data_IF_425425721492
#
_entry.id   IF_425425721492
#
_cell.length_a   1.000
_cell.length_b   1.000
_cell.length_c   1.000
_cell.angle_alpha   90.00
_cell.angle_beta   90.00
_cell.angle_gamma   90.00
#
_symmetry.space_group_name_H-M   'P 1'
#
loop_
_entity.id
_entity.type
_entity.pdbx_description
1 polymer ?
#
# COMPACT_ATOMS: atom_id res chain seq x y z
N UNK A 1 15.91 3.37 -6.74
CA UNK A 1 16.70 2.71 -7.45
C UNK A 1 16.94 1.31 -6.86
N UNK A 2 17.01 0.91 -5.58
CA UNK A 2 17.04 -0.64 -5.34
C UNK A 2 15.72 -1.44 -4.93
N UNK A 3 14.55 -0.94 -4.94
CA UNK A 3 13.49 -1.74 -5.71
C UNK A 3 13.15 -1.87 -6.76
N UNK A 4 13.65 -0.77 -7.53
CA UNK A 4 13.30 -0.70 -8.91
C UNK A 4 14.43 -2.30 -9.95
N UNK A 5 15.49 -2.17 -9.35
CA UNK A 5 16.38 -3.25 -9.91
C UNK A 5 15.63 -4.89 -9.43
N UNK A 6 14.86 -4.38 -8.53
CA UNK A 6 14.36 -5.73 -7.83
C UNK A 6 12.93 -6.20 -8.31
N UNK A 7 12.66 -5.56 -9.22
CA UNK A 7 11.56 -5.69 -10.26
C UNK A 7 9.99 -5.01 -9.21
N UNK A 8 10.12 -3.48 -8.89
CA UNK A 8 8.94 -2.90 -8.46
C UNK A 8 9.16 -1.58 -9.34
N UNK A 9 7.70 -1.78 -10.27
CA UNK A 9 7.43 -0.81 -11.06
C UNK A 9 6.41 0.30 -10.63
N UNK A 10 5.61 0.09 -9.29
CA UNK A 10 4.85 1.20 -8.80
C UNK A 10 4.95 0.86 -7.66
N UNK A 11 5.21 2.41 -6.92
CA UNK A 11 5.43 2.52 -5.24
C UNK A 11 4.33 3.72 -5.25
N UNK A 12 3.24 3.61 -4.02
CA UNK A 12 3.19 4.90 -3.11
C UNK A 12 4.08 4.68 -2.26
N UNK A 13 4.74 6.14 -1.93
CA UNK A 13 5.83 6.58 -0.91
C UNK A 13 5.23 7.31 0.04
N UNK A 14 4.90 7.24 1.24
CA UNK A 14 4.72 8.01 2.07
C UNK A 14 5.56 8.93 2.49
N UNK A 15 5.91 10.05 2.29
CA UNK A 15 6.36 11.45 2.38
C UNK A 15 6.69 12.09 3.94
N UNK A 16 6.80 11.72 4.76
CA UNK A 16 6.83 12.52 6.22
C UNK A 16 6.56 14.13 6.00
N UNK A 17 5.76 14.15 6.66
CA UNK A 17 5.28 16.00 6.75
C UNK A 17 5.01 16.49 7.91
N UNK A 18 5.84 16.76 8.71
CA UNK A 18 5.22 17.63 10.41
C UNK A 18 6.01 19.16 10.07
N UNK A 19 6.14 19.44 11.46
CA UNK A 19 6.69 20.41 11.95
C UNK A 19 8.72 20.32 12.20
N UNK A 20 9.14 19.08 12.26
CA UNK A 20 10.78 18.86 12.91
C UNK A 20 10.72 18.39 10.91
N UNK A 21 10.51 18.15 9.92
CA UNK A 21 11.19 17.55 9.00
C UNK A 21 10.63 18.74 7.72
N UNK A 22 9.54 19.12 7.88
CA UNK A 22 9.35 20.66 7.31
C UNK A 22 8.38 19.78 5.94
N UNK A 23 9.06 20.34 4.51
CA UNK A 23 9.00 19.85 3.45
C UNK A 23 10.02 19.08 3.08
N UNK A 24 11.67 18.61 3.95
CA UNK A 24 12.54 18.17 3.26
C UNK A 24 12.48 16.72 3.13
N UNK A 25 12.13 15.86 3.37
CA UNK A 25 11.37 14.51 2.91
C UNK A 25 10.53 14.46 1.55
N UNK A 26 9.78 15.29 1.85
CA UNK A 26 8.44 15.54 0.52
C UNK A 26 9.15 15.59 -0.58
N UNK A 27 10.13 16.47 -0.52
CA UNK A 27 11.12 17.30 -1.90
C UNK A 27 12.05 16.21 -2.50
N UNK A 28 12.36 15.76 -1.45
CA UNK A 28 13.51 14.39 -2.07
C UNK A 28 12.43 13.08 -2.05
N UNK A 29 11.64 12.73 -1.78
CA UNK A 29 10.12 12.02 -2.52
C UNK A 29 10.10 12.49 -3.98
N UNK A 30 9.72 13.62 -3.99
CA UNK A 30 9.47 14.61 -5.48
C UNK A 30 10.77 14.81 -6.40
N UNK A 31 11.65 14.46 -5.75
CA UNK A 31 13.09 14.57 -6.56
C UNK A 31 13.25 13.24 -7.06
N UNK A 32 12.96 12.22 -6.32
CA UNK A 32 13.11 11.02 -6.99
C UNK A 32 12.20 10.36 -7.84
N UNK A 33 11.26 10.73 -7.78
CA UNK A 33 9.47 10.68 -8.73
C UNK A 33 10.23 11.18 -9.72
N UNK A 34 10.39 12.42 -9.88
CA UNK A 34 11.34 12.75 -11.23
C UNK A 34 12.39 11.82 -11.62
N UNK A 35 13.06 11.85 -10.86
CA UNK A 35 14.74 11.00 -11.70
C UNK A 35 14.24 9.58 -11.80
N UNK A 36 13.35 9.23 -11.66
CA UNK A 36 12.60 7.82 -11.84
C UNK A 36 11.39 7.59 -13.11
N UNK A 37 11.18 8.46 -13.24
CA UNK A 37 9.79 8.67 -14.31
C UNK A 37 9.73 8.01 -15.51
N UNK A 38 11.10 6.84 -15.68
CA UNK A 38 10.75 6.58 -16.96
C UNK A 38 10.90 5.14 -16.46
N UNK A 39 11.68 4.57 -15.53
CA UNK A 39 12.10 3.34 -14.69
C UNK A 39 10.62 2.82 -13.63
N UNK A 40 9.71 3.54 -13.38
CA UNK A 40 8.73 3.24 -12.07
C UNK A 40 7.39 4.35 -12.18
N UNK A 41 6.51 4.02 -11.68
CA UNK A 41 5.37 4.96 -11.69
C UNK A 41 5.26 4.93 -9.95
N UNK A 42 5.43 6.48 -9.79
CA UNK A 42 5.62 7.01 -8.09
C UNK A 42 4.35 7.88 -7.86
N UNK A 43 3.83 7.19 -7.00
CA UNK A 43 2.45 8.49 -6.41
C UNK A 43 3.21 8.62 -4.71
N UNK A 44 3.39 10.23 -4.34
CA UNK A 44 3.34 10.54 -2.96
C UNK A 44 2.49 11.01 -2.51
N UNK A 45 2.58 10.61 -1.42
CA UNK A 45 1.36 10.68 -0.17
C UNK A 45 2.37 11.57 0.67
N UNK A 46 1.51 12.75 1.16
CA UNK A 46 1.53 13.42 2.27
C UNK A 46 1.07 12.79 3.56
N UNK A 47 2.08 12.70 4.44
CA UNK A 47 2.49 11.90 5.69
C UNK A 47 2.71 12.58 7.25
N UNK A 48 1.41 12.33 7.81
CA UNK A 48 1.62 12.67 9.23
C UNK A 48 2.40 12.21 10.29
N UNK A 49 3.77 11.75 10.29
CA UNK A 49 4.27 10.21 10.82
C UNK A 49 3.61 10.76 12.46
N UNK A 50 4.01 12.03 12.91
CA UNK A 50 4.15 12.54 13.94
C UNK A 50 2.45 12.65 15.12
N UNK A 51 1.42 12.72 13.38
CA UNK A 51 0.12 13.08 14.23
C UNK A 51 -0.63 14.29 13.62
N UNK A 52 -1.45 14.79 13.34
CA UNK A 52 -1.82 16.11 12.74
C UNK A 52 -2.07 17.48 14.10
N UNK A 53 -2.68 16.53 15.10
CA UNK A 53 -3.42 17.71 15.92
C UNK A 53 -1.90 18.02 17.10
N UNK A 54 -1.34 17.19 17.15
CA UNK A 54 -0.19 16.79 18.46
C UNK A 54 0.89 18.57 18.29
N UNK A 55 0.99 18.73 17.45
CA UNK A 55 2.14 19.83 16.72
C UNK A 55 0.92 21.03 15.96
N UNK A 56 1.05 22.33 16.45
CA UNK A 56 1.14 23.12 15.45
C UNK A 56 1.65 23.47 14.81
N UNK A 57 1.11 24.29 13.32
CA UNK A 57 1.56 23.79 11.89
C UNK A 57 1.36 22.84 10.77
N UNK A 58 1.18 21.30 11.59
CA UNK A 58 1.57 20.37 10.97
C UNK A 58 0.29 20.45 9.97
N UNK A 59 -0.63 20.61 10.18
CA UNK A 59 -2.18 21.34 8.74
C UNK A 59 -1.45 22.30 8.12
N UNK A 60 -0.42 23.26 8.01
CA UNK A 60 0.06 24.12 7.27
C UNK A 60 0.93 23.31 5.72
N UNK A 61 2.10 22.42 6.73
CA UNK A 61 3.21 21.59 5.82
C UNK A 61 2.02 20.74 5.34
N UNK A 62 0.86 19.90 5.59
CA UNK A 62 0.46 19.29 4.74
C UNK A 62 -0.70 19.50 3.69
N UNK A 63 -0.90 20.43 4.10
CA UNK A 63 -1.96 21.65 2.70
C UNK A 63 -1.04 22.28 1.76
N UNK A 64 0.54 22.91 2.21
CA UNK A 64 1.52 22.93 1.18
C UNK A 64 1.91 22.11 0.05
N UNK A 65 2.41 20.77 0.98
CA UNK A 65 2.83 19.61 0.46
C UNK A 65 1.35 19.06 -0.80
N UNK A 66 0.17 19.33 -0.77
CA UNK A 66 -1.11 19.19 -1.52
C UNK A 66 -0.84 20.16 -2.98
N UNK A 67 -0.44 21.28 -2.09
CA UNK A 67 -0.22 22.36 -2.92
C UNK A 67 1.04 22.20 -4.23
N UNK A 68 2.30 21.55 -3.89
CA UNK A 68 2.92 21.01 -4.26
C UNK A 68 2.83 19.98 -5.57
N UNK A 69 2.08 19.51 -5.14
CA UNK A 69 1.67 18.22 -5.98
C UNK A 69 1.59 16.78 -5.02
N UNK A 70 1.41 16.40 -3.82
CA UNK A 70 1.44 15.41 -3.49
C UNK A 70 0.15 14.72 -3.79
N UNK A 71 0.15 13.09 -4.29
CA UNK A 71 -0.91 12.57 -4.80
C UNK A 71 -1.96 12.05 -4.84
N UNK A 72 -1.58 12.30 -2.76
CA UNK A 72 -2.65 11.51 -2.06
C UNK A 72 -2.25 11.92 -0.53
N UNK A 73 -3.27 12.33 0.54
CA UNK A 73 -3.93 12.97 1.49
C UNK A 73 -3.77 11.66 2.64
N UNK A 74 -2.58 11.97 3.40
CA UNK A 74 -2.37 10.80 4.24
C UNK A 74 -2.96 11.05 5.74
N UNK A 75 -2.82 9.96 6.15
CA UNK A 75 -3.51 10.20 7.92
C UNK A 75 -2.77 8.92 8.69
N UNK A 76 -2.72 8.80 10.22
CA UNK A 76 -2.23 7.54 11.16
C UNK A 76 -2.85 7.99 12.18
N UNK A 77 -3.64 6.75 12.74
CA UNK A 77 -3.85 6.05 13.82
C UNK A 77 -4.66 7.30 14.93
N UNK A 78 -5.62 7.74 14.24
CA UNK A 78 -6.16 8.67 14.91
C UNK A 78 -6.95 8.96 15.76
N UNK A 79 -7.28 8.29 16.39
CA UNK A 79 -7.99 7.74 18.22
C UNK A 79 -6.50 7.57 18.90
N UNK A 80 -5.24 6.53 18.35
CA UNK A 80 -4.28 6.14 19.31
C UNK A 80 -3.24 7.49 19.36
N UNK A 81 -3.07 8.01 18.55
CA UNK A 81 -2.13 9.34 18.41
C UNK A 81 -2.52 10.63 18.61
N UNK A 82 -3.56 10.87 18.30
CA UNK A 82 -4.03 12.35 18.05
C UNK A 82 -4.97 12.88 19.11
N UNK A 83 -5.77 11.11 19.52
CA UNK A 83 -7.02 11.16 20.93
C UNK A 83 -8.01 12.22 20.34
N UNK A 84 -8.07 12.69 18.99
CA UNK A 84 -9.82 13.15 18.41
C UNK A 84 -9.78 12.57 17.08
N UNK A 85 -10.32 11.62 16.94
CA UNK A 85 -10.32 10.95 15.50
C UNK A 85 -11.46 11.69 14.59
N UNK A 86 -12.20 12.43 15.21
CA UNK A 86 -13.50 13.13 14.59
C UNK A 86 -12.87 13.98 13.84
N UNK A 87 -11.80 15.34 14.53
CA UNK A 87 -11.29 16.64 14.02
C UNK A 87 -10.01 15.41 13.04
N UNK A 88 -9.12 14.43 13.62
CA UNK A 88 -8.07 14.37 12.82
C UNK A 88 -8.75 14.08 11.61
N UNK A 89 -9.59 13.02 11.83
CA UNK A 89 -10.48 12.63 10.16
C UNK A 89 -11.09 13.91 9.49
N UNK A 90 -11.67 14.85 10.18
CA UNK A 90 -12.10 16.03 9.13
C UNK A 90 -11.28 16.67 8.81
N UNK A 91 -9.73 17.09 9.15
CA UNK A 91 -8.98 17.45 8.16
C UNK A 91 -8.42 16.60 7.39
N UNK A 92 -8.13 15.39 7.38
CA UNK A 92 -8.20 14.54 6.33
C UNK A 92 -8.59 15.01 5.41
N UNK A 93 -9.75 13.97 5.15
CA UNK A 93 -10.90 14.51 4.30
C UNK A 93 -11.05 15.46 3.70
N UNK A 94 -11.35 16.72 4.16
CA UNK A 94 -11.52 18.30 3.96
C UNK A 94 -10.25 18.86 3.05
N UNK A 95 -8.88 18.18 3.47
CA UNK A 95 -8.08 18.23 2.52
C UNK A 95 -8.10 17.76 1.23
N UNK A 96 -8.38 16.57 1.38
CA UNK A 96 -8.54 15.87 0.08
C UNK A 96 -9.34 16.10 -0.53
N UNK A 97 -11.02 16.54 -0.33
CA UNK A 97 -11.65 17.01 -1.28
C UNK A 97 -11.51 18.43 -1.79
N UNK A 98 -10.72 19.51 -0.50
CA UNK A 98 -10.18 20.84 -1.27
C UNK A 98 -9.04 20.11 -2.54
N UNK A 99 -7.99 19.97 -2.32
CA UNK A 99 -7.28 19.14 -3.48
C UNK A 99 -7.50 17.95 -4.48
N UNK A 100 -8.97 17.42 -4.08
CA UNK A 100 -9.38 16.35 -4.99
C UNK A 100 -8.45 15.15 -5.13
N UNK A 101 -7.80 14.51 -4.15
CA UNK A 101 -7.01 13.84 -3.98
C UNK A 101 -7.19 12.33 -3.19
N UNK A 102 -6.76 11.38 -3.40
CA UNK A 102 -7.04 9.73 -2.53
C UNK A 102 -6.55 10.49 -1.34
N UNK A 103 -7.31 9.84 -0.13
CA UNK A 103 -6.99 9.25 1.29
C UNK A 103 -6.36 7.66 1.39
N UNK A 104 -5.63 8.13 2.28
CA UNK A 104 -4.69 6.75 2.84
C UNK A 104 -4.04 6.79 4.37
N UNK A 105 -4.72 6.10 4.90
CA UNK A 105 -4.89 6.02 6.52
C UNK A 105 -4.13 4.88 6.99
N UNK A 106 -3.18 5.05 7.52
CA UNK A 106 -2.41 4.12 8.61
C UNK A 106 -3.01 4.06 9.60
N UNK A 107 -3.27 2.71 10.02
CA UNK A 107 -4.02 2.35 11.47
C UNK A 107 -4.11 1.02 11.47
N UNK A 108 -2.58 1.15 12.93
CA UNK A 108 -2.42 0.14 14.06
C UNK A 108 -2.91 0.16 14.69
N UNK A 109 -4.04 0.83 15.18
CA UNK A 109 -4.90 0.92 16.31
C UNK A 109 -5.60 -0.82 16.49
N UNK A 110 -5.40 -1.26 17.68
CA UNK A 110 -6.09 -2.89 17.98
C UNK A 110 -6.70 -3.07 17.79
N UNK A 111 -7.63 -4.09 17.57
CA UNK A 111 -9.20 -4.60 18.62
C UNK A 111 -10.56 -3.57 18.15
N UNK A 112 -11.30 -3.71 18.71
CA UNK A 112 -11.85 -2.54 18.76
C UNK A 112 -11.95 -0.90 18.65
N UNK A 113 -10.72 -0.54 18.82
CA UNK A 113 -10.13 0.72 18.90
C UNK A 113 -10.25 0.91 17.44
N UNK A 114 -9.46 0.36 16.56
CA UNK A 114 -9.09 0.04 15.12
C UNK A 114 -10.44 0.41 15.03
N UNK A 115 -11.70 -0.74 15.21
CA UNK A 115 -12.79 -0.99 14.52
C UNK A 115 -13.89 0.50 14.57
N UNK A 116 -13.60 0.87 15.72
CA UNK A 116 -14.26 2.68 16.26
C UNK A 116 -13.55 3.75 14.49
N UNK A 117 -11.92 3.69 15.01
CA UNK A 117 -11.57 4.45 13.81
C UNK A 117 -12.19 4.21 12.39
N UNK A 118 -12.17 3.04 12.06
CA UNK A 118 -12.25 2.35 10.59
C UNK A 118 -14.19 2.76 10.53
N UNK A 119 -14.91 2.53 11.56
CA UNK A 119 -16.57 3.02 11.18
C UNK A 119 -16.42 4.24 10.88
N UNK A 120 -15.45 5.37 11.70
CA UNK A 120 -15.70 6.76 11.48
C UNK A 120 -14.83 7.17 10.16
N UNK A 121 -14.05 6.46 9.43
CA UNK A 121 -13.43 6.31 7.99
C UNK A 121 -14.74 5.77 7.36
N UNK A 122 -15.68 5.16 7.19
CA UNK A 122 -16.56 4.66 6.36
C UNK A 122 -17.83 5.39 6.26
N UNK A 123 -17.76 5.98 7.55
CA UNK A 123 -19.45 7.31 7.87
C UNK A 123 -18.87 8.32 7.05
N UNK A 124 -17.28 9.00 6.83
CA UNK A 124 -16.96 9.79 5.83
C UNK A 124 -16.84 9.50 4.70
N UNK A 125 -16.49 8.10 4.14
CA UNK A 125 -16.78 7.79 3.05
C UNK A 125 -18.23 7.67 2.00
N UNK A 126 -19.11 7.39 3.19
CA UNK A 126 -20.45 7.58 2.60
C UNK A 126 -20.71 8.84 1.98
N UNK A 127 -20.64 9.53 3.50
CA UNK A 127 -21.43 11.23 3.24
C UNK A 127 -20.42 12.31 2.20
N UNK A 128 -19.18 11.75 1.72
CA UNK A 128 -18.94 12.39 0.74
C UNK A 128 -18.59 12.07 -0.22
N UNK A 129 -18.78 10.91 -0.50
CA UNK A 129 -19.06 10.27 -1.68
C UNK A 129 -17.68 9.62 -2.15
N UNK A 130 -17.27 9.28 -1.76
CA UNK A 130 -15.12 9.57 -1.89
C UNK A 130 -15.25 7.79 -1.99
N UNK A 131 -15.94 6.60 -2.55
CA UNK A 131 -16.00 5.28 -2.75
C UNK A 131 -15.03 5.40 -3.75
N UNK A 132 -14.24 3.88 -3.69
CA UNK A 132 -12.92 4.15 -4.33
C UNK A 132 -11.46 4.94 -4.06
N UNK A 133 -11.65 5.81 -3.38
CA UNK A 133 -10.62 7.09 -3.10
C UNK A 133 -10.07 6.73 -1.69
N UNK A 134 -9.78 5.75 -1.04
CA UNK A 134 -9.84 5.77 0.20
C UNK A 134 -9.30 4.15 0.39
N UNK A 135 -7.79 4.40 1.12
CA UNK A 135 -7.09 3.21 1.36
C UNK A 135 -6.89 3.15 2.81
N UNK A 136 -7.01 2.17 3.40
CA UNK A 136 -6.48 2.08 4.57
C UNK A 136 -5.29 1.02 5.20
N UNK A 137 -4.11 1.67 5.09
CA UNK A 137 -2.95 0.82 5.46
C UNK A 137 -2.65 -0.27 6.70
N UNK A 138 -2.43 -1.13 6.86
CA UNK A 138 -2.28 -2.11 7.76
C UNK A 138 -3.63 -2.51 8.10
N UNK A 139 -4.37 -1.85 8.77
CA UNK A 139 -5.68 -2.07 9.05
C UNK A 139 -5.67 -3.21 10.15
N UNK A 140 -4.97 -3.13 10.86
CA UNK A 140 -4.46 -4.54 12.11
C UNK A 140 -5.77 -4.71 12.39
N UNK A 141 -6.81 -4.18 12.91
CA UNK A 141 -8.15 -4.43 13.59
C UNK A 141 -8.55 -5.84 13.32
N UNK A 142 -8.82 -5.96 11.83
CA UNK A 142 -9.54 -6.78 11.05
C UNK A 142 -8.56 -8.69 11.18
N UNK A 143 -7.66 -8.56 12.05
CA UNK A 143 -7.25 -9.80 12.77
C UNK A 143 -7.03 -9.61 14.11
N UNK A 144 -7.45 -8.68 14.65
CA UNK A 144 -7.22 -8.68 16.33
C UNK A 144 -9.22 -8.67 16.48
N UNK A 145 -9.96 -8.94 15.87
CA UNK A 145 -11.22 -8.88 16.45
C UNK A 145 -11.96 -10.11 15.96
N UNK A 146 -13.17 -10.62 16.55
CA UNK A 146 -14.28 -11.49 16.22
C UNK A 146 -14.18 -11.95 14.58
N UNK A 147 -14.76 -12.99 14.46
CA UNK A 147 -14.90 -13.32 13.27
C UNK A 147 -16.28 -12.59 12.48
N UNK A 148 -17.29 -12.11 13.07
CA UNK A 148 -18.33 -12.00 12.55
C UNK A 148 -17.99 -9.88 12.15
N UNK A 149 -17.46 -9.68 13.41
CA UNK A 149 -16.96 -8.04 13.12
C UNK A 149 -15.98 -8.03 11.80
N UNK A 150 -14.94 -8.65 11.79
CA UNK A 150 -13.90 -8.94 10.62
C UNK A 150 -14.47 -9.25 9.43
N UNK A 151 -15.42 -9.69 9.33
CA UNK A 151 -16.31 -10.09 8.35
C UNK A 151 -17.57 -9.26 7.38
N UNK A 152 -18.36 -8.18 8.73
CA UNK A 152 -18.65 -7.27 8.34
C UNK A 152 -18.05 -6.10 7.54
N UNK A 153 -16.61 -5.57 8.69
CA UNK A 153 -15.61 -4.97 7.80
C UNK A 153 -15.24 -4.74 6.36
N UNK A 154 -14.53 -6.74 6.24
CA UNK A 154 -14.31 -6.74 5.05
C UNK A 154 -15.32 -6.63 4.15
N UNK A 155 -16.76 -7.04 4.29
CA UNK A 155 -18.01 -6.71 3.41
C UNK A 155 -18.09 -5.61 2.82
N UNK A 156 -18.00 -4.60 3.81
CA UNK A 156 -18.33 -3.05 4.16
C UNK A 156 -16.72 -2.22 3.00
N UNK A 157 -15.54 -3.17 3.34
CA UNK A 157 -14.49 -2.29 2.25
C UNK A 157 -14.90 -2.91 0.98
N UNK A 158 -15.09 -4.38 0.52
CA UNK A 158 -15.54 -4.34 -0.92
C UNK A 158 -17.07 -3.38 -1.59
N UNK A 159 -18.10 -2.86 -0.60
CA UNK A 159 -19.52 -2.30 -1.07
C UNK A 159 -18.89 -1.19 -1.13
N UNK A 160 -17.97 -0.58 -0.11
CA UNK A 160 -17.58 1.32 -0.34
C UNK A 160 -16.38 1.41 -1.18
N UNK A 161 -15.75 0.00 -1.52
CA UNK A 161 -14.32 -0.19 -2.10
C UNK A 161 -12.99 0.61 -1.73
N UNK A 162 -13.22 -0.05 -0.63
CA UNK A 162 -12.05 0.83 0.39
C UNK A 162 -10.80 -0.17 -0.44
N UNK A 163 -9.82 0.58 -0.53
CA UNK A 163 -8.74 -0.29 -0.56
C UNK A 163 -8.00 -0.77 0.73
N UNK A 164 -7.02 -1.88 0.69
CA UNK A 164 -6.44 -2.03 1.68
C UNK A 164 -4.52 -2.63 0.97
N UNK A 165 -3.52 -1.43 1.97
CA UNK A 165 -2.17 -2.24 1.86
C UNK A 165 -1.84 -2.57 3.07
N UNK A 166 -1.13 -3.21 3.06
CA UNK A 166 -0.73 -4.35 3.97
C UNK A 166 1.19 -4.59 3.99
N UNK A 167 1.82 -4.93 4.98
CA UNK A 167 3.13 -5.83 5.01
C UNK A 167 2.36 -7.16 5.20
N UNK A 168 3.50 -8.04 5.64
CA UNK A 168 3.88 -9.46 6.12
C UNK A 168 3.73 -9.40 7.35
N UNK A 169 2.73 -9.22 8.06
CA UNK A 169 2.95 -8.79 9.16
C UNK A 169 2.57 -10.37 10.39
N UNK A 170 3.65 -10.58 11.26
CA UNK A 170 3.91 -11.69 12.23
C UNK A 170 2.87 -11.72 13.15
N UNK A 171 2.52 -12.76 12.98
CA UNK A 171 1.32 -13.85 14.14
C UNK A 171 0.54 -13.26 14.91
N UNK A 172 0.54 -11.55 15.07
CA UNK A 172 -0.62 -10.96 16.26
C UNK A 172 -1.58 -10.40 15.05
N UNK A 173 -1.41 -10.42 14.18
CA UNK A 173 -2.26 -9.42 13.10
C UNK A 173 -2.62 -9.97 11.94
N UNK A 174 -2.90 -11.24 11.89
CA UNK A 174 -2.88 -11.91 10.66
C UNK A 174 -4.11 -11.67 10.30
N UNK A 175 -4.09 -11.14 8.48
CA UNK A 175 -5.22 -10.30 7.95
C UNK A 175 -5.58 -11.68 7.65
N UNK A 176 -7.02 -11.97 6.66
CA UNK A 176 -7.53 -12.79 6.39
C UNK A 176 -7.18 -12.88 4.66
N UNK A 177 -6.61 -12.62 4.34
CA UNK A 177 -5.88 -12.67 2.90
C UNK A 177 -6.97 -13.91 1.71
N UNK A 178 -7.88 -14.76 1.99
CA UNK A 178 -8.39 -15.57 1.47
C UNK A 178 -9.90 -14.76 1.51
N UNK A 179 -10.29 -14.67 2.30
CA UNK A 179 -11.51 -13.38 2.36
C UNK A 179 -11.22 -12.04 1.80
N UNK A 180 -10.55 -11.31 2.54
CA UNK A 180 -10.50 -10.28 1.68
C UNK A 180 -10.39 -10.26 -0.33
N UNK A 181 -9.45 -10.89 -0.76
CA UNK A 181 -9.28 -11.41 -2.14
C UNK A 181 -10.47 -11.93 -2.60
N UNK A 182 -11.37 -13.21 -1.98
CA UNK A 182 -12.63 -13.45 -2.82
C UNK A 182 -13.96 -12.30 -2.84
N UNK A 183 -14.03 -11.38 -1.57
CA UNK A 183 -14.85 -10.25 -1.25
C UNK A 183 -14.31 -9.34 -2.43
N UNK A 184 -13.61 -9.02 -3.27
CA UNK A 184 -12.74 -8.76 -4.28
C UNK A 184 -12.70 -7.39 -3.62
N UNK A 185 -11.68 -7.29 -2.62
CA UNK A 185 -11.51 -5.79 -1.95
C UNK A 185 -10.12 -5.65 -2.42
N UNK A 186 -9.58 -4.24 -3.22
CA UNK A 186 -8.57 -3.85 -3.60
C UNK A 186 -7.90 -4.25 -2.45
N UNK A 187 -6.46 -5.57 -2.57
CA UNK A 187 -6.00 -5.65 -1.75
C UNK A 187 -4.54 -5.72 -2.00
N UNK A 188 -3.04 -5.39 -1.45
CA UNK A 188 -1.91 -4.58 -2.16
C UNK A 188 -0.92 -5.12 -0.57
N UNK A 189 0.06 -6.05 -1.76
CA UNK A 189 1.38 -6.21 -0.31
C UNK A 189 2.51 -4.32 -1.07
N UNK A 190 2.70 -4.08 0.67
CA UNK A 190 4.01 -2.97 0.56
C UNK A 190 5.28 -3.32 1.18
N UNK A 191 6.38 -3.20 1.15
CA UNK A 191 7.39 -2.82 1.74
C UNK A 191 7.39 -2.41 3.25
N UNK A 192 6.81 -1.16 3.41
CA UNK A 192 6.83 -0.51 4.35
C UNK A 192 8.50 0.09 4.75
N UNK A 193 8.85 0.15 6.07
CA UNK A 193 10.04 0.31 6.01
C UNK A 193 11.43 -0.74 5.60
N UNK A 194 12.57 0.16 5.09
CA UNK A 194 13.58 -0.56 4.76
C UNK A 194 14.82 -0.76 5.26
N UNK A 195 15.05 -1.44 6.66
CA UNK A 195 16.12 -0.96 7.72
C UNK A 195 16.30 0.11 8.26
N UNK A 196 15.03 0.40 8.70
CA UNK A 196 15.11 2.32 9.39
C UNK A 196 14.91 1.88 10.82
N UNK A 197 14.44 2.96 11.47
CA UNK A 197 14.16 2.84 13.12
C UNK A 197 13.22 1.98 13.36
N UNK A 198 12.02 1.52 12.69
CA UNK A 198 11.21 1.15 12.66
C UNK A 198 11.50 -1.03 12.83
N UNK A 199 12.29 -0.66 11.84
CA UNK A 199 12.35 -2.60 11.60
C UNK A 199 13.68 -2.60 10.66
N UNK A 200 14.40 -3.86 11.55
CA UNK A 200 15.76 -4.07 10.89
C UNK A 200 15.01 -4.64 9.54
N UNK A 201 14.14 -4.70 8.84
CA UNK A 201 13.81 -6.00 8.07
C UNK A 201 13.25 -4.85 7.05
N UNK A 202 13.02 -5.88 5.66
CA UNK A 202 12.80 -4.65 4.31
C UNK A 202 14.24 -4.84 3.52
N UNK A 203 14.11 -4.92 2.22
CA UNK A 203 15.34 -5.04 1.85
C UNK A 203 14.76 -4.39 -0.06
N UNK A 204 13.82 -3.79 0.18
CA UNK A 204 13.46 -2.87 -1.26
C UNK A 204 13.23 -4.50 -2.19
N UNK A 205 12.43 -5.81 -1.76
CA UNK A 205 12.12 -6.66 -2.51
C UNK A 205 10.96 -7.54 -2.66
N UNK A 206 10.24 -7.32 -3.05
CA UNK A 206 8.93 -7.78 -3.38
C UNK A 206 8.48 -9.37 -3.16
N UNK A 207 9.51 -10.10 -3.65
CA UNK A 207 9.82 -11.24 -4.17
C UNK A 207 9.77 -11.51 -2.96
N UNK A 208 11.33 -11.14 -2.03
CA UNK A 208 11.55 -11.66 -0.82
C UNK A 208 9.87 -11.06 0.19
N UNK A 209 9.32 -10.03 -0.11
CA UNK A 209 8.20 -9.56 0.76
C UNK A 209 6.91 -10.89 0.48
N UNK A 210 6.89 -10.92 -0.46
CA UNK A 210 6.15 -12.15 -1.23
C UNK A 210 6.01 -13.44 -0.36
N UNK A 211 6.98 -13.95 -0.48
CA UNK A 211 7.48 -14.82 0.72
C UNK A 211 7.32 -15.33 2.23
N UNK A 212 7.62 -13.63 2.63
CA UNK A 212 7.68 -13.64 3.77
C UNK A 212 5.73 -13.59 4.05
N UNK A 213 4.93 -12.92 3.13
CA UNK A 213 3.49 -12.84 3.36
C UNK A 213 3.23 -14.49 3.65
N UNK A 214 3.28 -15.45 2.25
CA UNK A 214 3.09 -16.82 2.51
C UNK A 214 3.12 -17.48 3.66
N UNK A 215 4.65 -17.59 4.34
CA UNK A 215 5.47 -17.85 5.12
C UNK A 215 4.43 -17.86 6.55
N UNK A 216 4.26 -15.90 7.06
CA UNK A 216 3.68 -15.63 7.95
C UNK A 216 2.04 -16.06 8.23
N UNK A 217 1.76 -16.52 7.03
CA UNK A 217 -0.01 -17.08 7.05
C UNK A 217 0.12 -18.90 6.64
N UNK A 218 1.07 -19.15 6.72
CA UNK A 218 1.50 -20.58 7.26
C UNK A 218 1.10 -21.07 6.03
N UNK A 219 0.81 -20.60 4.64
CA UNK A 219 0.43 -21.44 3.35
C UNK A 219 1.80 -22.08 2.97
N UNK A 220 1.18 -23.39 2.31
CA UNK A 220 1.92 -24.57 1.52
C UNK A 220 1.31 -25.05 0.55
N UNK A 221 0.53 -24.50 -0.29
CA UNK A 221 -0.42 -24.82 -1.38
C UNK A 221 0.09 -24.11 -2.34
N UNK A 222 0.60 -24.46 -3.63
CA UNK A 222 0.81 -23.35 -5.23
C UNK A 222 0.08 -22.36 -5.06
N UNK A 223 -1.07 -22.76 -4.43
CA UNK A 223 -2.49 -21.98 -5.37
C UNK A 223 -2.81 -20.19 -3.81
N UNK A 224 -2.17 -20.57 -3.12
CA UNK A 224 -1.62 -19.62 -2.05
C UNK A 224 -0.92 -19.02 -1.90
N UNK A 225 0.37 -19.46 -2.33
CA UNK A 225 1.85 -19.02 -2.61
C UNK A 225 1.44 -18.12 -3.98
N UNK A 226 0.92 -18.42 -5.11
CA UNK A 226 0.34 -17.76 -5.87
C UNK A 226 0.02 -16.28 -5.62
N UNK A 227 -1.24 -16.79 -4.63
CA UNK A 227 -2.51 -15.50 -4.91
C UNK A 227 -1.48 -14.24 -3.56
N UNK A 228 -0.32 -14.93 -3.22
CA UNK A 228 0.37 -14.04 -2.42
C UNK A 228 1.50 -12.78 -3.37
N UNK A 229 1.55 -13.87 -4.73
CA UNK A 229 2.69 -13.24 -5.59
C UNK A 229 1.36 -11.87 -6.47
N UNK A 230 0.32 -12.77 -6.67
CA UNK A 230 -1.12 -11.84 -7.05
C UNK A 230 -1.24 -10.43 -6.07
N UNK A 231 -1.27 -10.65 -5.23
CA UNK A 231 -1.48 -9.74 -4.23
C UNK A 231 -0.12 -8.32 -4.49
N UNK A 232 1.11 -8.98 -4.42
CA UNK A 232 2.30 -8.36 -4.21
C UNK A 232 2.23 -7.78 -5.41
N UNK A 233 1.48 -7.61 -6.67
CA UNK A 233 1.74 -7.48 -8.19
C UNK A 233 0.54 -6.03 -8.37
N UNK A 234 -0.45 -7.33 -8.71
CA UNK A 234 -2.14 -7.15 -9.21
C UNK A 234 -2.34 -6.50 -8.40
N UNK A 235 -2.61 -6.98 -6.91
CA UNK A 235 -3.19 -6.27 -5.66
C UNK A 235 -2.43 -4.66 -5.73
N UNK A 236 -1.67 -4.64 -5.70
CA UNK A 236 -0.48 -3.30 -5.51
C UNK A 236 -0.93 -2.16 -6.50
N UNK A 237 -0.82 -2.79 -7.93
CA UNK A 237 -1.17 -2.15 -8.94
C UNK A 237 -2.63 -1.56 -8.76
N UNK A 238 -3.59 -2.38 -8.54
CA UNK A 238 -5.17 -1.80 -8.60
C UNK A 238 -5.85 -0.68 -7.28
N UNK A 239 -4.55 -0.83 -6.21
CA UNK A 239 -4.66 0.18 -5.46
C UNK A 239 -4.18 1.92 -5.93
N UNK A 240 -3.17 1.66 -6.59
CA UNK A 240 -2.99 2.98 -7.60
C UNK A 240 -3.68 3.07 -8.75
N UNK A 241 -4.17 2.63 -9.14
CA UNK A 241 -5.11 2.98 -10.28
C UNK A 241 -6.30 1.70 -10.22
N UNK A 242 -7.37 2.10 -10.55
CA UNK A 242 -8.35 1.79 -10.50
C UNK A 242 -8.61 1.38 -12.10
N UNK A 243 -8.28 1.46 -13.26
CA UNK A 243 -8.13 1.09 -14.98
C UNK A 243 -7.35 -0.81 -14.47
N UNK A 244 -6.50 -1.15 -12.96
CA UNK A 244 -5.88 -2.16 -13.32
C UNK A 244 -7.58 -3.13 -11.99
N UNK A 245 -7.67 -4.11 -12.77
CA UNK A 245 -8.62 -5.29 -12.47
C UNK A 245 -8.34 -5.78 -10.99
N UNK A 246 -8.92 -5.99 -10.49
CA UNK A 246 -8.84 -6.55 -8.69
C UNK A 246 -9.26 -7.65 -8.86
N UNK A 247 -8.28 -8.59 -7.53
CA UNK A 247 -8.46 -9.92 -7.43
C UNK A 247 -9.89 -10.05 -6.90
N UNK A 248 -10.34 -10.87 -7.16
CA UNK A 248 -11.77 -11.82 -7.04
C UNK A 248 -11.42 -13.57 -6.60
N UNK A 249 -10.45 -14.07 -6.41
CA UNK A 249 -10.82 -14.90 -5.93
C UNK A 249 -9.03 -15.73 -6.06
N UNK A 250 -8.95 -16.87 -5.14
CA UNK A 250 -7.38 -17.22 -4.73
C UNK A 250 -6.73 -17.53 -5.98
N UNK A 251 -6.69 -18.01 -7.40
CA UNK A 251 -6.65 -18.31 -8.58
C UNK A 251 -6.30 -17.02 -9.73
N UNK A 252 -6.88 -15.94 -9.57
CA UNK A 252 -6.74 -14.98 -10.01
C UNK A 252 -5.10 -14.84 -10.47
N UNK A 253 -4.94 -14.70 -11.84
CA UNK A 253 -3.68 -14.37 -11.75
C UNK A 253 -3.92 -13.15 -13.52
N UNK A 254 -4.26 -11.85 -13.22
CA UNK A 254 -4.43 -11.07 -13.91
C UNK A 254 -2.73 -10.95 -14.42
N UNK A 255 -2.76 -9.74 -15.19
CA UNK A 255 -1.88 -8.95 -15.99
C UNK A 255 -0.72 -9.61 -16.92
N UNK A 256 -0.97 -10.84 -17.40
CA UNK A 256 -0.24 -11.33 -18.47
C UNK A 256 -0.95 -11.67 -19.98
N UNK A 257 -2.54 -11.46 -19.93
CA UNK A 257 -2.77 -11.01 -21.67
C UNK A 257 -2.24 -10.33 -22.40
N UNK A 258 -2.54 -10.63 -23.57
CA UNK A 258 -2.27 -9.57 -24.54
C UNK A 258 -3.14 -8.44 -24.85
N UNK A 259 -2.52 -7.19 -24.16
CA UNK A 259 -3.09 -6.23 -24.21
C UNK A 259 -3.07 -5.51 -22.78
N UNK A 260 -2.68 -6.49 -21.94
CA UNK A 260 -2.43 -6.02 -20.86
C UNK A 260 -1.18 -4.71 -20.58
N UNK A 261 -0.51 -4.37 -19.57
CA UNK A 261 0.52 -3.02 -19.65
C UNK A 261 1.46 -3.96 -19.32
N UNK A 262 2.92 -3.64 -19.74
CA UNK A 262 3.91 -4.41 -20.13
C UNK A 262 4.67 -4.43 -18.43
N UNK A 263 4.84 -4.05 -17.68
CA UNK A 263 4.80 -3.92 -16.40
C UNK A 263 5.41 -5.52 -15.92
N UNK A 264 6.51 -5.54 -16.11
CA UNK A 264 7.31 -7.22 -16.02
C UNK A 264 8.42 -7.56 -14.96
N UNK A 265 8.42 -8.40 -14.16
CA UNK A 265 9.62 -9.21 -13.51
C UNK A 265 9.52 -10.35 -14.32
N UNK A 266 10.59 -10.47 -15.27
CA UNK A 266 11.47 -12.04 -15.28
C UNK A 266 12.22 -12.36 -14.57
N UNK A 267 12.41 -13.56 -13.82
CA UNK A 267 13.03 -14.00 -13.19
C UNK A 267 13.08 -15.59 -13.03
N UNK A 268 13.74 -16.25 -13.23
CA UNK A 268 14.36 -17.78 -13.05
C UNK A 268 13.78 -18.62 -12.22
N UNK A 269 12.65 -19.63 -12.30
CA UNK A 269 11.76 -20.50 -12.16
C UNK A 269 11.18 -21.41 -12.85
N UNK A 270 10.70 -22.52 -12.20
CA UNK A 270 10.40 -23.19 -13.08
C UNK A 270 8.72 -23.33 -12.69
N UNK A 271 8.15 -22.75 -12.00
CA UNK A 271 6.89 -22.11 -11.60
C UNK A 271 6.81 -21.01 -10.59
N UNK A 272 5.64 -20.11 -10.60
CA UNK A 272 5.58 -19.01 -10.11
C UNK A 272 5.70 -19.55 -8.81
N UNK A 273 5.44 -20.54 -7.58
CA UNK A 273 5.85 -20.97 -6.73
C UNK A 273 7.29 -20.58 -6.42
N UNK A 274 7.62 -21.75 -6.78
CA UNK A 274 9.59 -21.65 -7.03
C UNK A 274 9.87 -20.66 -7.14
N UNK A 275 9.53 -19.69 -8.33
CA UNK A 275 10.31 -17.85 -8.34
C UNK A 275 10.17 -18.08 -7.03
N UNK A 276 8.69 -17.29 -6.02
CA UNK A 276 8.35 -16.87 -4.48
C UNK A 276 9.48 -17.45 -3.61
N UNK A 277 9.73 -18.85 -3.98
CA UNK A 277 10.87 -19.43 -3.08
C UNK A 277 12.45 -19.40 -3.03
N UNK A 278 12.55 -19.61 -4.34
CA UNK A 278 14.11 -19.27 -4.50
C UNK A 278 14.37 -17.79 -4.72
N UNK A 279 13.42 -16.71 -4.82
CA UNK A 279 13.89 -15.29 -4.72
C UNK A 279 15.36 -15.19 -5.74
N UNK A 280 15.20 -16.05 -7.13
CA UNK A 280 16.45 -15.38 -8.03
C UNK A 280 16.84 -14.32 -8.00
N UNK A 281 18.35 -14.07 -8.26
CA UNK A 281 18.95 -12.69 -8.31
C UNK A 281 18.81 -12.24 -9.83
N UNK A 282 18.82 -13.56 -10.66
CA UNK A 282 19.22 -12.91 -12.52
C UNK A 282 17.46 -12.42 -12.61
N UNK A 283 17.90 -11.33 -13.14
CA UNK A 283 16.31 -10.67 -13.19
C UNK A 283 16.13 -9.49 -14.32
N UNK A 284 14.97 -9.50 -14.68
CA UNK A 284 15.15 -8.69 -15.79
C UNK A 284 13.79 -7.69 -15.40
N UNK A 285 13.84 -6.27 -15.10
CA UNK A 285 12.71 -5.65 -15.46
C UNK A 285 12.17 -4.40 -16.54
N UNK A 286 11.00 -4.96 -16.54
CA UNK A 286 10.55 -4.08 -18.00
C UNK A 286 9.00 -3.12 -17.12
N UNK A 287 9.19 -1.58 -17.31
CA UNK A 287 8.36 -0.67 -17.51
C UNK A 287 7.76 -0.10 -18.74
N UNK A 288 6.41 -0.15 -18.98
CA UNK A 288 6.00 0.14 -20.34
C UNK A 288 6.57 -0.73 -21.26
N UNK A 289 6.66 -1.63 -21.32
CA UNK A 289 7.45 -2.70 -22.01
C UNK A 289 9.22 -2.29 -22.56
N UNK A 290 9.73 -1.30 -21.84
CA UNK A 290 11.38 -0.95 -21.81
C UNK A 290 11.89 -1.84 -20.88
N UNK A 291 13.01 -2.03 -21.39
CA UNK A 291 13.81 -3.08 -20.13
C UNK A 291 14.47 -1.78 -19.11
N UNK A 292 14.17 -2.06 -17.57
CA UNK A 292 14.84 -0.47 -17.00
C UNK A 292 15.46 -1.01 -15.99
N UNK A 293 15.75 -2.12 -16.02
CA UNK A 293 16.59 -3.01 -15.02
C UNK A 293 16.90 -4.06 -15.70
N UNK A 294 18.31 -4.27 -15.23
CA UNK A 294 18.90 -6.17 -15.38
C UNK A 294 20.18 -6.24 -14.54
N UNK A 295 19.68 -7.81 -14.35
CA UNK A 295 20.77 -7.96 -13.19
C UNK A 295 21.25 -7.45 -12.02
N UNK A 296 19.84 -7.20 -11.51
CA UNK A 296 19.80 -6.13 -10.17
C UNK A 296 20.32 -4.40 -10.41
N UNK A 297 20.42 -4.29 -11.68
CA UNK A 297 20.95 -2.64 -11.79
C UNK A 297 20.19 -1.90 -12.56
N UNK A 298 20.03 -1.02 -12.21
CA UNK A 298 18.87 0.25 -12.82
C UNK A 298 19.62 0.54 -13.94
N UNK A 299 18.67 0.23 -15.44
CA UNK A 299 19.62 0.65 -16.45
C UNK A 299 19.34 2.48 -16.45
N UNK A 300 20.51 3.20 -17.24
CA UNK A 300 20.38 4.44 -17.76
C UNK A 300 19.58 4.74 -18.54
N UNK A 301 18.45 5.48 -18.27
CA UNK A 301 17.25 5.98 -19.36
C UNK A 301 18.42 7.01 -20.76
#
# INVERSE_FOLDING_TARGET
ETMIARGTTRVRSYAQVDVDCKLEKFDSVMAAKEKFAGAAEVQVMTFPQAGILLEEGTVDYLEESLKQGADVMGGIDPSQLDRDPVRHLDIVFGLAEKYQVEVDIHLHEPGHLGVFSTDLVLERVRALGMQGKVTLSHAYELGGVDEATSRRLIEEFAELDIAMASVAPAARNQLSLVALTEAGVRFGLGEDGQRDYWSPYGNGDMLDRTWQLAFTNNFRRDEHIEMCLAIATMGGAAIMSHDVPRLAGVKDRPGTAIGDRADLLLVDGQTPTSAVMDRGTDRTVLHDGRVVADGLRVLAS
#
